data_IF_930112017421
#
_entry.id   IF_930112017421
#
_cell.length_a   1.000
_cell.length_b   1.000
_cell.length_c   1.000
_cell.angle_alpha   90.00
_cell.angle_beta   90.00
_cell.angle_gamma   90.00
#
_symmetry.space_group_name_H-M   'P 1'
#
loop_
_entity.id
_entity.type
_entity.pdbx_description
1 polymer ?
#
# COMPACT_ATOMS: atom_id res chain seq x y z
N UNK A 1 -16.56 -18.15 -2.92
CA UNK A 1 -15.01 -18.00 -3.14
C UNK A 1 -14.25 -16.97 -4.33
N UNK A 2 -13.42 -16.08 -3.69
CA UNK A 2 -12.79 -15.74 -4.87
C UNK A 2 -11.43 -15.85 -4.69
N UNK A 3 -10.41 -15.92 -5.96
CA UNK A 3 -8.97 -16.36 -5.48
C UNK A 3 -8.20 -15.10 -6.46
N UNK A 4 -7.56 -14.11 -5.70
CA UNK A 4 -7.11 -13.11 -6.37
C UNK A 4 -5.86 -12.87 -6.09
N UNK A 5 -4.71 -12.87 -6.75
CA UNK A 5 -2.95 -13.00 -6.78
C UNK A 5 -2.82 -13.96 -5.67
N UNK A 6 -3.39 -14.97 -5.91
CA UNK A 6 -3.10 -16.73 -4.53
C UNK A 6 -3.49 -16.57 -3.73
N UNK A 7 -4.45 -14.85 -3.32
CA UNK A 7 -4.84 -15.33 -1.51
C UNK A 7 -6.23 -15.83 -1.85
N UNK A 8 -7.01 -16.66 -1.04
CA UNK A 8 -8.35 -16.41 -0.88
C UNK A 8 -9.05 -15.39 -0.10
N UNK A 9 -10.12 -14.72 -0.34
CA UNK A 9 -11.23 -13.88 -0.18
C UNK A 9 -11.97 -13.82 0.52
N UNK A 10 -12.31 -14.62 1.85
CA UNK A 10 -13.04 -15.42 2.34
C UNK A 10 -15.11 -14.09 1.96
N UNK A 11 -16.05 -14.96 1.38
CA UNK A 11 -17.05 -14.25 0.88
C UNK A 11 -18.20 -13.48 2.05
N UNK A 12 -17.98 -13.69 3.31
CA UNK A 12 -18.44 -13.41 4.30
C UNK A 12 -18.23 -12.20 5.21
N UNK A 13 -16.51 -12.06 4.86
CA UNK A 13 -15.45 -10.74 5.27
C UNK A 13 -16.10 -9.31 3.76
N UNK A 14 -16.34 -8.00 4.95
CA UNK A 14 -16.16 -7.13 4.16
C UNK A 14 -14.73 -6.92 3.60
N UNK A 15 -14.82 -6.19 2.26
CA UNK A 15 -14.21 -6.20 1.02
C UNK A 15 -12.82 -5.32 2.28
N UNK A 16 -12.75 -3.90 2.67
CA UNK A 16 -12.15 -3.38 3.55
C UNK A 16 -10.89 -4.62 3.96
N UNK A 17 -11.80 -5.31 4.75
CA UNK A 17 -10.96 -6.35 6.09
C UNK A 17 -10.45 -7.36 5.28
N UNK A 18 -10.66 -8.12 4.17
CA UNK A 18 -10.65 -8.87 3.35
C UNK A 18 -8.79 -8.46 2.69
N UNK A 19 -9.36 -7.18 1.95
CA UNK A 19 -7.49 -6.54 1.27
C UNK A 19 -6.70 -6.51 2.57
N UNK A 20 -6.79 -6.43 3.63
CA UNK A 20 -5.64 -6.50 4.72
C UNK A 20 -4.98 -7.69 5.09
N UNK A 21 -5.69 -8.69 4.22
CA UNK A 21 -4.80 -10.09 4.47
C UNK A 21 -3.62 -10.14 3.36
N UNK A 22 -3.64 -9.21 2.31
CA UNK A 22 -2.44 -8.96 1.61
C UNK A 22 -1.46 -8.22 2.06
N UNK A 23 -0.39 -8.99 1.94
CA UNK A 23 1.18 -8.23 2.54
C UNK A 23 1.26 -6.98 1.80
N UNK A 24 1.19 -5.76 2.53
CA UNK A 24 1.58 -4.29 2.19
C UNK A 24 0.23 -3.49 2.32
N UNK A 25 -0.84 -4.34 2.63
CA UNK A 25 -2.40 -3.51 2.56
C UNK A 25 -2.72 -3.03 3.88
N UNK A 26 -2.88 -2.24 4.20
CA UNK A 26 -3.77 -1.51 5.73
C UNK A 26 -4.80 -1.26 5.45
N UNK A 27 -5.58 -1.21 6.85
CA UNK A 27 -6.48 -0.01 6.42
C UNK A 27 -6.91 0.93 5.90
N UNK A 28 -6.09 1.75 6.09
CA UNK A 28 -6.00 3.12 5.15
C UNK A 28 -6.38 2.74 3.75
N UNK A 29 -5.30 1.76 3.01
CA UNK A 29 -4.88 1.85 1.81
C UNK A 29 -5.87 1.03 1.29
N UNK A 30 -6.65 -0.33 2.27
CA UNK A 30 -8.11 -0.68 1.59
C UNK A 30 -8.89 0.65 1.37
N UNK A 31 -9.46 0.68 2.27
CA UNK A 31 -10.53 2.11 1.82
C UNK A 31 -10.13 2.55 0.65
N UNK A 32 -8.90 3.54 0.49
CA UNK A 32 -8.56 3.92 -0.72
C UNK A 32 -8.87 3.25 -1.94
N UNK A 33 -8.51 1.85 -1.81
CA UNK A 33 -8.43 1.09 -2.88
C UNK A 33 -10.15 1.02 -3.42
N UNK A 34 -10.91 0.65 -2.18
CA UNK A 34 -12.25 0.35 -1.85
C UNK A 34 -12.92 1.76 -2.56
N UNK A 35 -12.89 3.11 -2.46
CA UNK A 35 -12.78 4.32 -2.58
C UNK A 35 -12.98 4.24 -4.35
N UNK A 36 -11.73 4.24 -4.87
CA UNK A 36 -11.27 3.97 -6.12
C UNK A 36 -12.15 3.05 -6.82
N UNK A 37 -12.38 1.53 -6.52
CA UNK A 37 -13.36 0.85 -7.06
C UNK A 37 -14.50 1.14 -6.78
N UNK A 38 -15.49 2.06 -6.18
CA UNK A 38 -16.69 2.87 -5.82
C UNK A 38 -17.25 1.57 -5.31
N UNK A 39 -16.55 0.98 -4.22
CA UNK A 39 -17.03 0.17 -3.45
C UNK A 39 -17.16 0.55 -2.31
N UNK A 40 -18.90 0.48 -1.56
CA UNK A 40 -19.43 0.69 -0.30
C UNK A 40 -18.48 0.36 0.89
N UNK A 41 -18.43 0.48 2.14
CA UNK A 41 -17.56 0.10 3.02
C UNK A 41 -17.93 -0.94 3.92
N UNK A 42 -19.23 -1.49 3.09
CA UNK A 42 -19.98 -2.58 4.11
C UNK A 42 -20.29 -3.95 3.02
N UNK A 43 -19.70 -3.36 1.77
CA UNK A 43 -19.65 -4.28 0.37
C UNK A 43 -19.09 -5.36 1.04
N UNK A 44 -19.60 -6.48 0.87
CA UNK A 44 -18.77 -8.10 1.18
C UNK A 44 -17.94 -8.91 -0.09
N UNK A 45 -17.37 -9.54 -0.07
CA UNK A 45 -16.63 -9.91 -0.76
C UNK A 45 -17.39 -10.75 -2.16
N UNK A 46 -18.62 -11.08 -1.02
CA UNK A 46 -19.48 -12.29 -2.23
C UNK A 46 -20.69 -10.86 -3.24
N UNK A 47 -20.81 -10.06 -2.71
CA UNK A 47 -21.21 -8.65 -3.85
C UNK A 47 -21.28 -8.37 -4.56
N UNK A 48 -19.40 -8.31 -4.58
CA UNK A 48 -18.27 -8.40 -6.15
C UNK A 48 -18.95 -8.11 -7.19
N UNK A 49 -19.30 -7.59 -7.89
CA UNK A 49 -19.15 -8.23 -9.43
C UNK A 49 -17.96 -8.71 -9.99
N UNK A 50 -18.32 -9.78 -10.87
CA UNK A 50 -17.04 -10.13 -11.94
C UNK A 50 -15.81 -9.29 -12.26
N UNK A 51 -17.28 -8.17 -12.85
CA UNK A 51 -16.02 -6.94 -13.75
C UNK A 51 -15.32 -6.65 -12.43
N UNK A 52 -15.75 -6.21 -11.18
CA UNK A 52 -14.91 -5.36 -9.98
C UNK A 52 -13.66 -6.52 -9.62
N UNK A 53 -14.19 -7.95 -9.48
CA UNK A 53 -12.99 -8.76 -9.38
C UNK A 53 -11.65 -8.51 -10.31
N UNK A 54 -12.02 -8.87 -11.07
CA UNK A 54 -11.01 -8.67 -12.20
C UNK A 54 -10.23 -7.39 -12.39
N UNK A 55 -11.00 -6.12 -12.67
CA UNK A 55 -10.37 -4.59 -12.24
C UNK A 55 -9.67 -4.93 -10.83
N UNK A 56 -10.10 -5.25 -9.95
CA UNK A 56 -8.95 -5.47 -8.60
C UNK A 56 -8.09 -6.33 -8.70
N UNK A 57 -7.95 -7.39 -9.35
CA UNK A 57 -7.24 -7.99 -9.35
C UNK A 57 -5.54 -7.57 -10.53
N UNK A 58 -6.15 -7.11 -11.54
CA UNK A 58 -5.30 -6.08 -12.38
C UNK A 58 -4.61 -5.02 -11.84
N UNK A 59 -5.50 -4.38 -10.85
CA UNK A 59 -4.84 -2.83 -10.40
C UNK A 59 -4.32 -3.67 -9.35
N UNK A 60 -3.97 -4.73 -8.30
CA UNK A 60 -3.24 -5.28 -7.55
C UNK A 60 -1.93 -5.87 -8.54
N UNK A 61 -2.06 -6.33 -9.46
CA UNK A 61 -1.07 -6.83 -9.77
C UNK A 61 -0.16 -6.17 -10.74
N UNK A 62 -0.48 -4.81 -11.14
CA UNK A 62 0.15 -3.22 -11.73
C UNK A 62 -0.95 -2.21 -11.33
N UNK A 63 -0.48 -1.33 -10.42
CA UNK A 63 -0.42 -0.44 -9.28
C UNK A 63 -0.38 1.11 -10.21
N UNK A 64 0.75 1.16 -11.01
CA UNK A 64 1.76 1.96 -11.66
C UNK A 64 0.74 2.24 -12.68
N UNK A 65 0.30 1.27 -13.35
CA UNK A 65 -0.61 1.28 -14.57
C UNK A 65 -1.75 1.58 -14.61
N UNK A 66 -2.49 1.87 -12.98
CA UNK A 66 -4.08 2.24 -13.03
C UNK A 66 -3.98 3.65 -13.55
N UNK A 67 -5.15 4.40 -14.47
CA UNK A 67 -5.63 5.18 -14.69
C UNK A 67 -6.13 6.06 -13.44
N UNK A 68 -5.62 7.10 -13.06
CA UNK A 68 -5.95 7.79 -11.92
C UNK A 68 -7.10 9.02 -12.40
N UNK A 69 -8.29 8.98 -11.45
CA UNK A 69 -8.91 9.96 -12.07
C UNK A 69 -9.00 11.01 -12.54
N UNK A 70 -9.26 11.93 -12.83
CA UNK A 70 -9.09 13.21 -13.03
C UNK A 70 -9.65 14.12 -12.25
N UNK A 71 -8.70 15.11 -11.34
CA UNK A 71 -8.98 15.79 -9.90
C UNK A 71 -10.13 16.62 -10.42
N UNK A 72 -10.01 17.40 -11.14
CA UNK A 72 -11.39 18.39 -11.80
C UNK A 72 -12.11 17.32 -13.64
N UNK A 73 -13.49 17.81 -13.22
CA UNK A 73 -13.75 17.47 -14.47
C UNK A 73 -13.42 18.08 -15.56
N UNK A 74 -13.23 17.82 -16.64
CA UNK A 74 -12.67 17.99 -18.16
C UNK A 74 -13.77 19.52 -18.42
N UNK A 75 -12.83 20.37 -18.52
CA UNK A 75 -13.58 21.50 -19.21
C UNK A 75 -14.57 21.09 -20.26
N UNK A 76 -15.64 21.71 -20.38
CA UNK A 76 -16.54 21.95 -21.88
C UNK A 76 -15.94 22.25 -23.02
N UNK A 77 -16.62 22.42 -24.05
CA UNK A 77 -15.80 22.68 -24.92
C UNK A 77 -15.81 24.12 -25.21
N UNK A 78 -17.10 24.99 -24.67
CA UNK A 78 -17.55 26.27 -24.67
C UNK A 78 -17.34 26.86 -23.42
N UNK A 79 -15.99 26.27 -22.54
CA UNK A 79 -15.16 27.26 -21.61
C UNK A 79 -14.53 27.95 -22.10
N UNK A 80 -14.81 28.70 -21.77
CA UNK A 80 -13.78 30.57 -22.14
C UNK A 80 -13.44 30.71 -20.59
N UNK A 81 -11.89 30.37 -20.51
CA UNK A 81 -11.24 30.47 -19.31
C UNK A 81 -10.71 32.41 -19.12
N UNK A 82 -11.19 32.52 -17.49
CA UNK A 82 -11.28 33.81 -17.14
C UNK A 82 -9.77 34.02 -17.33
N UNK A 83 -10.02 35.73 -17.57
CA UNK A 83 -8.39 36.30 -17.74
C UNK A 83 -7.65 36.28 -16.29
N UNK A 84 -6.35 36.18 -16.44
CA UNK A 84 -5.81 35.57 -15.47
C UNK A 84 -5.22 37.46 -14.46
N UNK A 85 -6.32 37.70 -13.09
CA UNK A 85 -5.71 39.02 -12.70
C UNK A 85 -4.53 38.24 -12.15
N UNK A 86 -3.44 39.35 -12.19
CA UNK A 86 -1.98 39.19 -11.70
C UNK A 86 -1.69 38.63 -10.48
N UNK A 87 -2.58 39.44 -9.60
CA UNK A 87 -2.38 39.50 -8.52
C UNK A 87 -2.87 38.22 -7.21
N UNK A 88 -3.89 37.61 -7.65
CA UNK A 88 -4.81 36.43 -7.27
C UNK A 88 -3.98 34.86 -7.09
N UNK A 89 -2.86 34.96 -8.22
CA UNK A 89 -1.85 33.76 -9.11
C UNK A 89 -0.97 32.78 -8.33
N UNK A 90 -0.69 33.22 -6.48
CA UNK A 90 0.55 32.91 -6.61
C UNK A 90 0.34 31.58 -5.09
N UNK A 91 -0.65 31.50 -4.88
CA UNK A 91 -0.83 30.43 -3.85
C UNK A 91 -2.15 29.64 -3.77
N UNK A 92 -2.37 28.72 -4.96
CA UNK A 92 -3.40 27.86 -5.02
C UNK A 92 -2.64 26.80 -6.06
N UNK A 93 -1.40 26.77 -6.66
CA UNK A 93 -0.94 25.76 -7.23
C UNK A 93 -0.27 25.04 -6.21
N UNK A 94 -0.64 24.49 -5.01
CA UNK A 94 -0.77 23.65 -4.03
C UNK A 94 -0.82 22.55 -4.24
N UNK A 95 -0.25 22.06 -5.47
CA UNK A 95 -0.21 20.75 -6.15
C UNK A 95 -0.88 19.49 -5.09
N UNK A 96 -1.97 18.99 -5.93
CA UNK A 96 -2.50 17.92 -5.00
C UNK A 96 -1.22 16.58 -4.49
N UNK A 97 -1.02 15.96 -3.93
CA UNK A 97 0.13 15.30 -4.28
C UNK A 97 -0.07 13.90 -4.85
N UNK A 98 0.92 13.29 -5.41
CA UNK A 98 1.03 12.04 -6.40
C UNK A 98 -0.20 11.22 -5.76
N UNK A 99 -0.49 9.94 -6.45
CA UNK A 99 -1.35 8.78 -6.29
C UNK A 99 -0.66 8.41 -5.61
N UNK A 100 -0.70 8.03 -3.94
CA UNK A 100 -0.49 7.07 -3.34
C UNK A 100 -0.38 5.36 -3.44
N UNK A 101 -1.73 5.67 -4.28
CA UNK A 101 -1.89 4.22 -4.87
C UNK A 101 -1.00 3.16 -5.57
N UNK A 102 -0.53 4.28 -6.70
CA UNK A 102 0.36 4.15 -8.08
C UNK A 102 1.69 3.51 -7.34
N UNK A 103 2.28 3.70 -6.37
CA UNK A 103 3.86 3.44 -5.57
C UNK A 103 3.25 2.03 -4.95
N UNK A 104 2.21 1.73 -4.47
CA UNK A 104 2.24 0.65 -3.75
C UNK A 104 2.58 -0.67 -4.04
N UNK A 105 3.63 -1.22 -3.73
CA UNK A 105 4.19 -2.63 -3.90
C UNK A 105 3.40 -3.82 -2.83
N UNK A 106 3.74 -4.88 -3.16
CA UNK A 106 2.58 -6.10 -2.47
C UNK A 106 3.32 -7.64 -2.48
N UNK A 107 2.89 -8.14 -1.71
CA UNK A 107 3.10 -9.64 -1.24
C UNK A 107 4.73 -10.02 -1.68
N UNK A 108 5.01 -10.61 -2.76
CA UNK A 108 6.66 -10.84 -2.94
C UNK A 108 7.27 -9.89 -3.12
N UNK A 109 7.01 -8.87 -4.22
CA UNK A 109 7.91 -7.26 -4.20
C UNK A 109 8.20 -7.10 -3.31
N UNK A 110 7.67 -6.20 -2.31
CA UNK A 110 7.80 -5.88 -1.08
C UNK A 110 8.25 -6.18 -0.32
N UNK A 111 8.09 -7.89 0.04
CA UNK A 111 9.00 -9.00 0.94
C UNK A 111 10.51 -8.61 0.62
N UNK A 112 10.80 -8.92 -0.64
CA UNK A 112 12.08 -9.04 -1.14
C UNK A 112 12.83 -7.98 -1.36
N UNK A 113 11.78 -6.69 -1.64
CA UNK A 113 12.92 -5.29 -0.95
C UNK A 113 13.04 -5.33 0.16
N UNK A 114 11.84 -5.63 1.52
CA UNK A 114 12.80 -5.65 2.37
C UNK A 114 13.78 -6.67 3.12
N UNK A 115 13.50 -7.94 2.55
CA UNK A 115 15.20 -8.56 2.17
C UNK A 115 16.26 -8.42 1.68
N UNK A 116 16.31 -7.31 0.65
CA UNK A 116 17.32 -7.16 -0.28
C UNK A 116 18.01 -5.36 0.87
N UNK A 117 17.36 -4.47 1.29
CA UNK A 117 17.58 -3.36 2.11
C UNK A 117 18.34 -4.22 3.68
N UNK A 118 17.66 -4.99 4.17
CA UNK A 118 18.72 -6.06 5.69
C UNK A 118 19.81 -6.49 4.87
N UNK A 119 19.68 -7.11 3.82
CA UNK A 119 21.07 -7.93 3.38
C UNK A 119 21.99 -6.75 2.73
N UNK A 120 21.80 -6.03 2.48
CA UNK A 120 22.74 -4.77 2.07
C UNK A 120 23.01 -3.78 3.66
N UNK A 121 22.37 -3.69 4.19
CA UNK A 121 22.68 -3.30 5.40
C UNK A 121 24.15 -4.51 6.30
N UNK A 122 23.95 -5.65 6.73
CA UNK A 122 24.39 -6.40 6.53
C UNK A 122 25.54 -6.63 6.25
N UNK A 123 25.83 -6.25 4.28
CA UNK A 123 27.18 -6.54 4.17
C UNK A 123 27.62 -4.97 4.02
N UNK A 124 27.57 -4.22 4.11
CA UNK A 124 27.85 -2.81 4.52
C UNK A 124 28.81 -3.22 6.02
N UNK A 125 27.71 -3.82 6.54
CA UNK A 125 28.40 -3.97 8.66
C UNK A 125 27.90 -2.79 9.09
N UNK A 126 26.97 -2.24 9.25
CA UNK A 126 26.29 -1.02 9.78
C UNK A 126 25.81 -1.10 11.03
N UNK A 127 25.58 -0.83 12.09
CA UNK A 127 25.15 -0.95 13.14
C UNK A 127 24.02 -1.82 13.08
N UNK A 128 22.86 -1.61 12.07
CA UNK A 128 21.91 -1.75 12.37
C UNK A 128 21.76 -3.47 11.15
N UNK A 129 22.62 -3.21 10.65
CA UNK A 129 23.10 -4.76 9.88
C UNK A 129 23.51 -5.69 10.91
N UNK A 130 24.24 -5.38 12.04
CA UNK A 130 25.17 -6.45 13.04
C UNK A 130 23.89 -6.88 13.93
N UNK A 131 22.69 -5.61 14.09
CA UNK A 131 21.61 -5.61 15.14
C UNK A 131 20.53 -6.82 14.58
N UNK A 132 20.43 -6.65 13.52
CA UNK A 132 19.87 -7.84 12.50
C UNK A 132 19.90 -8.72 12.14
N UNK A 133 21.66 -8.80 12.57
CA UNK A 133 22.43 -10.54 12.19
C UNK A 133 22.23 -10.86 13.43
N UNK A 134 22.35 -10.95 14.55
CA UNK A 134 21.96 -10.83 15.99
C UNK A 134 20.62 -10.81 16.42
N UNK A 135 19.67 -10.83 15.31
CA UNK A 135 17.91 -10.89 15.65
C UNK A 135 17.73 -10.35 17.12
N UNK A 136 18.64 -8.98 16.85
CA UNK A 136 18.66 -7.55 18.36
C UNK A 136 17.66 -6.44 17.67
N UNK A 137 16.66 -6.27 18.78
CA UNK A 137 16.26 -4.56 18.50
C UNK A 137 17.28 -2.98 17.58
N UNK A 138 16.85 -3.11 17.04
CA UNK A 138 17.62 -1.84 15.63
C UNK A 138 17.35 -0.79 16.04
N UNK A 139 16.17 -0.32 17.04
CA UNK A 139 15.90 1.39 17.11
C UNK A 139 16.37 1.60 19.12
N UNK A 140 17.45 1.33 19.13
CA UNK A 140 18.17 1.51 20.54
C UNK A 140 17.24 1.13 21.87
N UNK A 141 16.28 0.56 21.58
CA UNK A 141 15.63 -0.37 22.27
C UNK A 141 16.47 -1.07 23.72
N UNK A 142 15.93 -1.02 24.90
CA UNK A 142 17.01 -1.42 25.80
C UNK A 142 17.23 -3.34 25.77
N UNK A 143 18.03 -3.79 25.53
CA UNK A 143 18.48 -5.14 25.90
C UNK A 143 18.60 -6.20 26.72
N UNK A 144 18.77 -5.23 27.61
CA UNK A 144 19.30 -5.87 29.00
C UNK A 144 18.13 -6.99 29.59
N UNK A 145 16.70 -6.58 29.33
CA UNK A 145 16.09 -7.30 29.99
C UNK A 145 15.23 -7.97 28.53
N UNK A 146 14.88 -7.68 27.24
CA UNK A 146 14.09 -8.12 26.30
C UNK A 146 14.50 -8.79 25.33
N UNK A 147 16.24 -8.87 25.15
CA UNK A 147 17.06 -9.42 24.23
C UNK A 147 16.52 -10.98 24.11
N UNK A 148 16.49 -12.13 24.87
CA UNK A 148 16.23 -13.45 25.05
C UNK A 148 14.16 -13.28 24.13
N UNK A 149 13.17 -12.48 24.48
CA UNK A 149 12.56 -12.44 23.81
C UNK A 149 12.63 -11.88 22.10
N UNK A 150 13.55 -10.69 22.09
CA UNK A 150 13.69 -10.24 20.88
C UNK A 150 14.24 -10.98 19.92
N UNK A 151 15.78 -12.38 20.18
CA UNK A 151 16.42 -13.30 19.90
C UNK A 151 15.02 -14.33 18.91
N UNK A 152 14.35 -14.77 19.90
CA UNK A 152 13.19 -15.80 19.57
C UNK A 152 12.18 -15.55 18.51
N UNK A 153 11.89 -14.36 18.01
CA UNK A 153 10.82 -13.40 17.97
C UNK A 153 11.24 -12.85 16.40
N UNK A 154 12.36 -12.23 16.73
CA UNK A 154 12.75 -11.35 15.53
C UNK A 154 13.68 -12.44 14.54
N UNK A 155 13.29 -12.68 13.70
CA UNK A 155 13.04 -14.06 12.62
C UNK A 155 12.99 -13.10 11.23
N UNK A 156 13.75 -12.88 9.66
CA UNK A 156 13.14 -12.39 8.97
C UNK A 156 12.09 -12.83 8.21
N UNK A 157 12.01 -14.04 8.30
CA UNK A 157 10.89 -14.81 7.92
C UNK A 157 9.48 -14.97 9.22
N UNK A 158 8.70 -13.88 9.31
CA UNK A 158 8.14 -14.07 10.80
C UNK A 158 6.65 -15.04 10.65
N UNK A 159 5.76 -14.95 9.06
CA UNK A 159 4.81 -15.53 8.65
C UNK A 159 5.18 -16.13 7.55
N UNK A 160 5.52 -17.63 8.69
CA UNK A 160 5.02 -18.76 7.84
C UNK A 160 3.69 -19.81 8.26
#
# INVERSE_FOLDING_TARGET
MVYVLGVNLPDRQVVKFALTQFYGIGHATAERICARFQMHRTCRVRDLTPLQVTALASFLSSPKDSISPARYPTATPDFVPIPRRAHTARNREQAAGPDRLKELKLEAELKTEIRDNIAHQKMIGSYVGRRHAMSLPVRGQNTQNNAKTARKLNRVERYR
#
